data_IF_057366975469
#
_entry.id   IF_057366975469
#
_cell.length_a   1.000
_cell.length_b   1.000
_cell.length_c   1.000
_cell.angle_alpha   90.00
_cell.angle_beta   90.00
_cell.angle_gamma   90.00
#
_symmetry.space_group_name_H-M   'P 1'
#
loop_
_entity.id
_entity.type
_entity.pdbx_description
1 polymer ?
#
# COMPACT_ATOMS: atom_id res chain seq x y z
N UNK A 1 -26.73 3.01 -22.93
CA UNK A 1 -26.81 3.57 -21.99
C UNK A 1 -25.02 3.24 -21.39
N UNK A 2 -24.47 4.02 -20.89
CA UNK A 2 -22.97 3.78 -20.35
C UNK A 2 -23.58 3.42 -19.58
N UNK A 3 -23.40 2.36 -18.53
CA UNK A 3 -23.15 2.44 -17.04
C UNK A 3 -21.62 2.74 -16.39
N UNK A 4 -21.59 3.58 -16.03
CA UNK A 4 -20.34 3.87 -15.52
C UNK A 4 -19.99 3.48 -13.83
N UNK A 5 -19.77 2.14 -13.86
CA UNK A 5 -19.32 1.53 -12.48
C UNK A 5 -18.19 2.61 -11.69
N UNK A 6 -18.83 2.66 -10.58
CA UNK A 6 -17.59 3.59 -9.41
C UNK A 6 -16.50 2.69 -9.71
N UNK A 7 -14.92 2.68 -9.68
CA UNK A 7 -13.87 2.29 -10.16
C UNK A 7 -13.57 3.08 -7.97
N UNK A 8 -14.12 3.45 -7.61
CA UNK A 8 -13.56 4.01 -6.16
C UNK A 8 -14.40 3.70 -5.43
N UNK A 9 -14.49 2.97 -4.20
CA UNK A 9 -14.76 3.35 -2.44
C UNK A 9 -15.18 4.71 -2.79
N UNK A 10 -16.04 4.93 -1.71
CA UNK A 10 -16.71 6.46 -1.44
C UNK A 10 -15.27 6.95 -1.03
N UNK A 11 -14.24 6.52 -0.55
CA UNK A 11 -12.88 7.58 -0.09
C UNK A 11 -11.99 7.44 -1.04
N UNK A 12 -12.38 7.18 -2.31
CA UNK A 12 -11.70 7.29 -2.97
C UNK A 12 -10.67 6.47 -3.79
N UNK A 13 -10.58 5.45 -2.79
CA UNK A 13 -9.67 4.32 -2.88
C UNK A 13 -9.74 3.05 -3.75
N UNK A 14 -8.96 2.26 -4.39
CA UNK A 14 -9.20 1.19 -5.24
C UNK A 14 -9.33 -0.15 -4.42
N UNK A 15 -9.85 -0.38 -4.69
CA UNK A 15 -10.04 -1.97 -3.86
C UNK A 15 -9.02 -2.76 -4.15
N UNK A 16 -8.28 -3.78 -3.45
CA UNK A 16 -6.89 -4.40 -2.49
C UNK A 16 -7.39 -5.68 -2.71
N UNK A 17 -6.26 -6.32 -2.94
CA UNK A 17 -6.67 -7.94 -2.73
C UNK A 17 -5.38 -8.58 -2.53
N UNK A 18 -5.12 -9.13 -1.38
CA UNK A 18 -4.23 -9.97 -0.53
C UNK A 18 -4.08 -11.47 -0.43
N UNK A 19 -4.85 -11.97 -1.75
CA UNK A 19 -5.11 -13.59 -1.53
C UNK A 19 -3.64 -13.90 -1.85
N UNK A 20 -2.91 -13.12 -2.37
CA UNK A 20 -1.69 -13.70 -3.06
C UNK A 20 -0.68 -13.57 -1.21
N UNK A 21 -1.04 -13.42 -0.60
CA UNK A 21 -0.09 -13.47 0.42
C UNK A 21 -0.50 -14.44 1.04
N UNK A 22 0.30 -15.90 0.92
CA UNK A 22 0.35 -17.18 1.44
C UNK A 22 0.09 -17.06 3.06
N UNK A 23 0.70 -16.18 3.44
CA UNK A 23 0.76 -16.33 5.50
C UNK A 23 -0.22 -15.74 6.23
N UNK A 24 -1.31 -16.86 6.56
CA UNK A 24 -2.71 -16.21 6.54
C UNK A 24 -2.35 -14.57 7.81
N UNK A 25 -1.39 -14.80 8.80
CA UNK A 25 -1.18 -13.85 9.69
C UNK A 25 -0.87 -12.91 9.38
N UNK A 26 0.18 -12.70 8.23
CA UNK A 26 0.51 -11.89 7.68
C UNK A 26 -0.41 -10.96 6.75
N UNK A 27 -1.60 -11.86 5.89
CA UNK A 27 -2.91 -11.26 5.24
C UNK A 27 -3.51 -10.61 5.81
N UNK A 28 -3.74 -11.10 7.27
CA UNK A 28 -4.73 -10.82 8.08
C UNK A 28 -4.57 -9.36 8.72
N UNK A 29 -3.29 -9.38 9.29
CA UNK A 29 -2.19 -7.77 9.35
C UNK A 29 -2.56 -6.52 8.56
N UNK A 30 -2.24 -7.30 7.47
CA UNK A 30 -2.10 -6.05 6.36
C UNK A 30 -3.55 -5.74 5.73
N UNK A 31 -4.59 -6.53 5.93
CA UNK A 31 -6.05 -6.45 5.75
C UNK A 31 -6.62 -5.76 6.67
N UNK A 32 -6.05 -5.92 8.22
CA UNK A 32 -6.10 -4.77 8.77
C UNK A 32 -5.79 -3.53 8.78
N UNK A 33 -4.12 -3.19 8.77
CA UNK A 33 -3.97 -2.30 8.28
C UNK A 33 -4.60 -1.34 7.42
N UNK A 34 -4.43 -2.08 6.28
CA UNK A 34 -5.68 -1.35 5.12
C UNK A 34 -6.73 -0.95 5.85
N UNK A 35 -7.61 -1.52 6.53
CA UNK A 35 -8.76 -0.88 6.97
C UNK A 35 -8.74 0.36 7.96
N UNK A 36 -7.58 0.19 8.40
CA UNK A 36 -6.89 1.25 9.39
C UNK A 36 -6.79 2.65 8.52
N UNK A 37 -6.22 2.28 7.49
CA UNK A 37 -5.53 3.63 6.67
C UNK A 37 -7.32 4.19 5.86
N UNK A 38 -8.13 3.77 5.35
CA UNK A 38 -9.54 3.63 4.97
C UNK A 38 -10.46 4.44 6.25
N UNK A 39 -10.28 4.07 7.45
CA UNK A 39 -10.59 4.74 8.56
C UNK A 39 -10.12 6.12 8.49
N UNK A 40 -8.63 6.43 8.88
CA UNK A 40 -8.12 7.30 9.00
C UNK A 40 -8.44 8.56 7.96
N UNK A 41 -8.43 8.18 6.61
CA UNK A 41 -8.64 9.16 5.96
C UNK A 41 -9.82 9.44 5.67
N UNK A 42 -11.06 8.61 5.93
CA UNK A 42 -12.52 9.10 6.43
C UNK A 42 -13.09 10.04 7.11
N UNK A 43 -12.20 10.05 8.56
CA UNK A 43 -11.64 10.50 9.76
C UNK A 43 -10.95 11.76 9.65
N UNK A 44 -10.49 12.13 8.67
CA UNK A 44 -9.49 13.23 8.80
C UNK A 44 -8.37 12.69 9.81
N UNK A 45 -7.77 11.76 10.19
CA UNK A 45 -6.64 11.27 11.25
C UNK A 45 -5.67 11.48 10.57
N UNK A 46 -4.78 12.31 10.04
CA UNK A 46 -3.54 12.67 9.47
C UNK A 46 -2.49 11.80 10.40
N UNK A 47 -2.17 11.71 11.66
CA UNK A 47 -1.13 11.50 11.92
C UNK A 47 -1.32 9.88 12.21
N UNK A 48 -2.49 9.22 12.57
CA UNK A 48 -2.96 7.71 12.50
C UNK A 48 -2.65 7.29 11.00
N UNK A 49 -3.20 7.92 10.11
CA UNK A 49 -3.07 7.55 8.59
C UNK A 49 -1.80 7.42 8.15
N UNK A 50 -0.36 8.06 8.61
CA UNK A 50 0.85 7.67 8.06
C UNK A 50 1.11 6.24 8.97
N UNK A 51 0.87 6.78 10.28
CA UNK A 51 1.05 5.14 10.85
C UNK A 51 0.45 3.48 10.21
N UNK A 52 -0.82 4.15 10.11
CA UNK A 52 -1.46 2.80 9.38
C UNK A 52 -0.75 2.56 8.22
N UNK A 53 -0.82 3.29 7.38
CA UNK A 53 0.42 3.26 5.93
C UNK A 53 1.38 2.90 6.37
N UNK A 54 1.69 3.04 6.79
CA UNK A 54 3.43 2.38 7.32
C UNK A 54 3.56 1.36 7.51
N UNK A 55 2.28 0.56 8.27
CA UNK A 55 2.30 -0.50 8.88
C UNK A 55 1.71 -1.68 7.62
N UNK A 56 1.00 -0.91 6.75
CA UNK A 56 0.59 -1.85 5.26
C UNK A 56 2.23 -1.91 4.82
N UNK A 57 2.59 -0.88 4.37
CA UNK A 57 4.31 -0.74 3.83
C UNK A 57 5.28 -1.78 4.00
N UNK A 58 5.04 -1.57 5.49
CA UNK A 58 6.07 -2.83 6.67
C UNK A 58 5.49 -4.40 6.54
N UNK A 59 4.29 -4.15 6.27
CA UNK A 59 3.80 -5.98 5.94
C UNK A 59 4.21 -6.16 4.67
N UNK A 60 4.47 -5.71 3.42
CA UNK A 60 4.32 -5.59 2.51
C UNK A 60 5.65 -5.95 1.60
N UNK A 61 6.81 -4.93 2.68
CA UNK A 61 8.27 -5.56 2.43
C UNK A 61 8.46 -6.43 3.63
N UNK A 62 8.19 -6.94 4.20
CA UNK A 62 8.63 -8.11 5.16
C UNK A 62 8.13 -9.31 4.06
N UNK A 63 7.04 -9.81 3.38
CA UNK A 63 6.45 -10.30 2.71
C UNK A 63 7.30 -10.83 1.76
N UNK A 64 7.42 -9.31 0.83
CA UNK A 64 8.39 -9.60 -0.41
C UNK A 64 9.86 -10.23 0.07
N UNK A 65 10.50 -9.96 1.29
CA UNK A 65 11.76 -10.10 1.63
C UNK A 65 11.63 -11.88 2.03
N UNK A 66 10.91 -12.52 2.19
CA UNK A 66 10.54 -13.62 2.85
C UNK A 66 11.03 -13.63 4.23
N UNK A 67 11.27 -13.14 5.35
CA UNK A 67 11.88 -13.58 6.49
C UNK A 67 11.04 -13.40 7.65
N UNK A 68 11.36 -14.52 8.73
CA UNK A 68 10.49 -14.33 10.29
C UNK A 68 10.45 -12.59 10.60
N UNK A 69 9.03 -12.69 10.61
CA UNK A 69 8.71 -11.02 11.13
C UNK A 69 9.38 -10.52 12.36
N UNK A 70 9.65 -11.51 13.00
CA UNK A 70 10.36 -11.15 14.52
C UNK A 70 11.11 -10.28 15.16
N UNK A 71 12.16 -9.90 13.95
CA UNK A 71 13.43 -9.30 14.43
C UNK A 71 13.80 -7.95 13.40
N UNK A 72 12.82 -7.69 12.19
CA UNK A 72 13.49 -6.55 11.35
C UNK A 72 12.63 -5.29 11.54
N UNK A 73 12.98 -4.35 12.07
CA UNK A 73 12.57 -2.98 11.40
C UNK A 73 12.17 -2.85 10.15
N UNK A 74 11.60 -1.72 10.22
CA UNK A 74 10.81 -1.25 8.77
C UNK A 74 12.07 -0.81 7.97
N UNK A 75 13.17 0.31 8.55
CA UNK A 75 13.91 0.39 8.22
C UNK A 75 15.13 -0.47 7.77
N UNK A 76 15.70 -1.76 8.36
CA UNK A 76 16.14 -2.81 8.12
C UNK A 76 16.07 -3.08 6.79
N UNK A 77 14.19 -3.72 6.74
CA UNK A 77 13.80 -4.19 6.15
C UNK A 77 13.88 -3.36 4.61
N UNK A 78 13.95 -1.88 4.39
CA UNK A 78 13.65 -1.28 3.43
C UNK A 78 14.81 -1.27 2.76
N UNK A 79 16.30 -0.89 3.75
CA UNK A 79 17.38 -0.94 3.03
C UNK A 79 17.78 -2.31 2.41
N UNK A 80 17.50 -3.19 2.75
CA UNK A 80 17.57 -4.51 2.61
C UNK A 80 16.92 -5.16 1.05
N UNK A 81 15.68 -4.10 1.27
CA UNK A 81 15.02 -4.14 -0.45
C UNK A 81 16.00 -3.61 -1.42
N UNK A 82 16.33 -2.67 -1.25
CA UNK A 82 16.97 -1.47 -1.87
C UNK A 82 18.40 -2.34 -2.47
N UNK A 83 18.90 -3.11 -1.21
CA UNK A 83 20.07 -4.36 -1.86
C UNK A 83 19.79 -4.97 -2.78
N UNK A 84 18.74 -5.83 -2.74
CA UNK A 84 18.17 -6.56 -3.47
C UNK A 84 17.72 -6.36 -4.87
N UNK A 85 16.93 -5.08 -4.82
CA UNK A 85 16.59 -4.69 -6.27
C UNK A 85 17.67 -3.70 -7.11
N UNK A 86 18.87 -3.36 -6.41
CA UNK A 86 20.16 -2.75 -6.90
C UNK A 86 21.26 -4.33 -7.37
N UNK A 87 21.09 -5.10 -6.76
CA UNK A 87 22.05 -6.71 -7.05
C UNK A 87 20.70 -7.38 -8.03
N UNK A 88 19.67 -7.20 -8.56
CA UNK A 88 18.44 -7.82 -9.08
C UNK A 88 18.43 -9.02 -8.62
N UNK A 89 17.99 -9.05 -7.05
CA UNK A 89 17.60 -10.39 -6.71
C UNK A 89 16.21 -10.70 -6.58
N UNK A 90 15.95 -11.87 -6.10
CA UNK A 90 14.56 -12.38 -6.58
C UNK A 90 13.85 -11.62 -4.97
N UNK A 91 12.26 -11.36 -5.43
CA UNK A 91 11.94 -10.88 -4.28
C UNK A 91 10.27 -11.48 -4.18
N UNK A 92 9.17 -12.00 -3.36
CA UNK A 92 8.28 -12.84 -3.67
C UNK A 92 7.27 -11.05 -4.43
N UNK A 93 6.79 -10.09 -4.04
CA UNK A 93 6.81 -8.73 -4.46
C UNK A 93 7.67 -8.45 -5.68
N UNK A 94 6.82 -8.06 -6.74
CA UNK A 94 7.70 -7.57 -7.74
C UNK A 94 7.68 -6.20 -7.84
N UNK A 95 8.18 -6.06 -6.92
CA UNK A 95 8.40 -4.47 -6.66
C UNK A 95 9.90 -3.97 -7.32
N UNK A 96 10.13 -2.52 -8.27
CA UNK A 96 10.65 -1.87 -8.69
C UNK A 96 10.84 -0.63 -7.61
N UNK A 97 12.32 0.05 -8.29
CA UNK A 97 13.08 1.30 -7.79
C UNK A 97 12.26 1.93 -7.56
N UNK A 98 11.48 2.63 -7.91
CA UNK A 98 10.12 3.51 -7.62
C UNK A 98 9.50 3.42 -6.58
N UNK A 99 8.95 2.13 -6.20
CA UNK A 99 8.12 1.66 -5.09
C UNK A 99 9.11 1.84 -3.89
N UNK A 100 10.43 1.24 -3.75
CA UNK A 100 11.41 1.26 -3.05
C UNK A 100 11.43 2.89 -2.83
N UNK A 101 11.25 3.75 -2.90
CA UNK A 101 11.59 5.34 -2.99
C UNK A 101 10.59 5.78 -2.21
N UNK A 102 9.13 5.06 -2.43
CA UNK A 102 8.01 5.61 -1.96
C UNK A 102 7.81 4.80 -0.71
N UNK A 103 8.38 3.71 -0.36
CA UNK A 103 8.31 3.12 0.74
C UNK A 103 9.22 3.76 1.38
N UNK A 104 10.48 4.48 1.26
CA UNK A 104 11.67 4.92 2.13
C UNK A 104 10.84 6.23 2.28
N UNK A 105 10.13 7.34 1.27
CA UNK A 105 9.49 8.42 1.81
C UNK A 105 8.56 8.29 3.07
N UNK A 106 7.89 7.72 2.77
CA UNK A 106 6.76 6.99 4.12
C UNK A 106 7.49 6.78 5.52
N UNK A 107 8.58 5.68 4.77
CA UNK A 107 9.14 5.81 6.58
C UNK A 107 10.08 6.84 7.19
N UNK A 108 10.21 7.48 6.27
CA UNK A 108 11.03 9.03 7.00
C UNK A 108 10.22 10.26 7.38
N UNK A 109 8.61 9.89 6.97
CA UNK A 109 7.74 10.94 6.95
C UNK A 109 6.91 10.00 8.77
N UNK A 110 6.91 8.87 8.43
CA UNK A 110 6.48 8.24 9.92
C UNK A 110 7.62 8.72 10.78
N UNK A 111 8.59 8.50 10.66
CA UNK A 111 9.76 8.67 11.55
C UNK A 111 9.82 10.06 12.35
N UNK A 112 9.40 11.34 11.60
CA UNK A 112 9.64 12.38 11.47
C UNK A 112 8.19 12.72 12.43
N UNK A 113 6.84 12.18 12.30
CA UNK A 113 5.98 12.32 12.76
C UNK A 113 5.49 11.67 14.04
N UNK A 114 6.35 10.49 14.36
CA UNK A 114 6.19 9.63 15.68
C UNK A 114 5.64 10.95 16.70
N UNK A 115 4.86 10.69 17.83
CA UNK A 115 4.21 11.26 18.72
C UNK A 115 5.34 11.83 19.53
N UNK A 116 6.07 11.46 20.00
CA UNK A 116 7.28 11.69 21.11
C UNK A 116 7.79 13.05 20.11
N UNK A 117 7.94 13.29 18.75
CA UNK A 117 8.80 14.00 18.29
C UNK A 117 7.53 15.26 17.84
N UNK A 118 6.31 14.66 17.90
CA UNK A 118 5.28 16.10 17.59
C UNK A 118 5.04 16.93 18.78
N UNK A 119 4.56 16.33 19.68
CA UNK A 119 5.21 16.48 21.24
C UNK A 119 6.17 17.64 21.92
N UNK A 120 7.18 16.67 21.61
CA UNK A 120 8.56 17.92 21.25
C UNK A 120 8.58 19.03 20.09
N UNK A 121 8.00 18.97 19.11
CA UNK A 121 8.57 20.48 18.48
C UNK A 121 7.09 21.04 17.77
N UNK A 122 6.20 20.93 18.62
CA UNK A 122 4.59 21.58 18.49
C UNK A 122 4.08 21.62 16.81
N UNK A 123 5.00 21.01 16.29
CA UNK A 123 4.19 21.19 14.67
C UNK A 123 3.32 20.14 14.16
N UNK A 124 2.09 20.24 14.41
CA UNK A 124 1.29 19.82 13.36
C UNK A 124 1.60 19.10 11.62
N UNK A 125 1.17 17.88 11.75
CA UNK A 125 1.31 17.05 10.39
C UNK A 125 0.31 18.01 9.09
N UNK A 126 1.51 18.22 8.84
CA UNK A 126 -0.03 19.41 7.23
C UNK A 126 -0.73 18.09 6.38
N UNK A 127 -1.84 18.38 6.57
CA UNK A 127 -2.54 17.34 6.08
C UNK A 127 -2.55 17.08 4.44
N UNK A 128 -1.67 18.04 3.71
CA UNK A 128 -1.47 17.74 2.38
C UNK A 128 -0.55 16.82 2.15
N UNK A 129 0.53 16.78 2.69
CA UNK A 129 1.39 15.87 3.14
C UNK A 129 1.24 15.19 3.41
N UNK A 130 0.23 14.47 4.94
CA UNK A 130 -0.73 13.26 5.49
C UNK A 130 -1.22 13.15 3.69
N UNK A 131 -1.66 13.28 3.21
CA UNK A 131 -2.66 12.67 2.06
C UNK A 131 -1.11 12.09 0.75
N UNK A 132 -0.26 12.80 1.18
CA UNK A 132 0.45 12.07 -0.08
C UNK A 132 0.70 10.51 0.22
N UNK A 133 1.17 10.36 1.80
CA UNK A 133 1.64 8.76 2.22
C UNK A 133 0.20 7.67 1.04
N UNK A 134 -0.82 8.20 0.83
CA UNK A 134 -2.06 7.50 0.49
C UNK A 134 -1.91 6.95 -0.87
N UNK A 135 -1.56 8.42 -1.80
CA UNK A 135 -1.41 8.40 -3.03
C UNK A 135 -0.01 7.25 -3.35
N UNK A 136 0.83 7.63 -2.27
CA UNK A 136 2.32 6.86 -2.47
C UNK A 136 1.76 5.10 -2.41
N UNK A 137 1.19 4.52 -1.41
CA UNK A 137 0.69 3.50 -1.02
C UNK A 137 -0.23 2.94 -2.02
N UNK A 138 -1.04 3.51 -2.91
CA UNK A 138 -2.11 2.86 -3.97
C UNK A 138 -1.01 3.25 -5.47
N UNK A 139 -0.22 3.90 -5.22
CA UNK A 139 0.87 3.83 -6.72
C UNK A 139 1.81 2.60 -6.37
N UNK A 140 2.12 1.97 -5.38
CA UNK A 140 2.92 0.76 -4.84
C UNK A 140 1.80 -0.59 -4.65
N UNK A 141 0.61 -0.47 -4.09
CA UNK A 141 0.05 -1.57 -4.53
C UNK A 141 -0.11 -2.22 -5.81
N UNK A 142 -0.75 -0.73 -6.36
CA UNK A 142 -0.94 -1.10 -8.08
C UNK A 142 0.07 -1.38 -8.74
N UNK A 143 1.43 -1.03 -8.60
CA UNK A 143 2.88 -1.46 -9.13
C UNK A 143 2.84 -3.34 -8.93
N UNK A 144 2.52 -3.63 -7.43
CA UNK A 144 2.70 -5.17 -7.31
C UNK A 144 1.93 -5.78 -7.72
N UNK A 145 1.00 -5.34 -8.47
CA UNK A 145 -0.65 -6.19 -8.99
C UNK A 145 -1.41 -6.45 -7.40
N UNK A 146 -1.63 -5.54 -6.88
CA UNK A 146 -2.92 -6.02 -5.23
C UNK A 146 -3.46 -5.34 -5.95
N UNK A 147 -3.70 -4.25 -6.57
CA UNK A 147 -5.07 -3.43 -6.41
C UNK A 147 -6.05 -4.17 -7.74
N UNK A 148 -7.41 -4.37 -7.45
CA UNK A 148 -7.97 -5.35 -8.44
C UNK A 148 -8.20 -4.33 -9.51
N UNK A 149 -7.87 -4.30 -10.81
CA UNK A 149 -8.34 -4.22 -11.96
C UNK A 149 -9.58 -4.54 -12.73
N UNK A 150 -10.67 -4.27 -11.88
CA UNK A 150 -11.71 -4.38 -12.79
C UNK A 150 -11.61 -5.05 -14.38
N UNK A 151 -11.21 -5.92 -14.57
CA UNK A 151 -11.43 -6.21 -16.40
C UNK A 151 -12.74 -5.72 -16.80
N UNK A 152 -12.58 -4.80 -17.60
CA UNK A 152 -13.31 -4.31 -18.80
C UNK A 152 -13.63 -6.06 -19.72
N UNK A 153 -14.52 -6.65 -19.28
CA UNK A 153 -14.94 -7.73 -19.78
C UNK A 153 -16.05 -7.10 -21.49
N UNK A 154 -15.16 -7.46 -22.34
CA UNK A 154 -15.30 -7.01 -23.70
C UNK A 154 -16.25 -8.40 -23.92
N UNK A 155 -17.86 -7.75 -24.27
CA UNK A 155 -18.70 -8.28 -24.11
C UNK A 155 -18.13 -8.67 -25.88
N UNK A 156 -17.46 -10.12 -26.24
CA UNK A 156 -17.23 -10.62 -27.48
C UNK A 156 -19.03 -11.10 -27.99
N UNK A 157 -19.66 -10.25 -28.87
CA UNK A 157 -21.27 -10.19 -29.54
C UNK A 157 -20.91 -11.70 -29.97
N UNK A 158 -21.95 -12.42 -28.91
CA UNK A 158 -22.45 -13.66 -29.78
C UNK A 158 -23.68 -13.46 -30.07
N UNK A 159 -23.26 -13.21 -31.68
CA UNK A 159 -24.81 -13.63 -32.69
C UNK A 159 -24.61 -14.28 -33.72
N UNK A 160 -24.07 -15.63 -33.99
CA UNK A 160 -23.92 -16.45 -34.98
C UNK A 160 -26.11 -16.37 -35.15
N UNK A 161 -26.52 -16.11 -36.56
CA UNK A 161 -26.78 -17.05 -37.48
C UNK A 161 -28.18 -16.94 -38.58
N UNK A 162 -27.33 -17.62 -39.59
CA UNK A 162 -28.08 -17.78 -40.95
C UNK A 162 -29.90 -17.33 -40.77
N UNK A 163 -30.57 -16.43 -41.41
CA UNK A 163 -31.23 -16.97 -42.73
C UNK A 163 -31.06 -15.86 -43.49
#
# INVERSE_FOLDING_TARGET
MFTLAPTKMASGLPEVDFSSIENVLLRQKVESDWKEVERCLANHLHSSLITAAKNVAESLVLFALGGPPEKRTLDHAITELGERLRAKKRVRLPFEFLDYHLLSKLRILHGRTHSDRVVISGRLVDPEFALTVVADLVQVLSSVGLTRTVERRTYVGIRGEKR
#
